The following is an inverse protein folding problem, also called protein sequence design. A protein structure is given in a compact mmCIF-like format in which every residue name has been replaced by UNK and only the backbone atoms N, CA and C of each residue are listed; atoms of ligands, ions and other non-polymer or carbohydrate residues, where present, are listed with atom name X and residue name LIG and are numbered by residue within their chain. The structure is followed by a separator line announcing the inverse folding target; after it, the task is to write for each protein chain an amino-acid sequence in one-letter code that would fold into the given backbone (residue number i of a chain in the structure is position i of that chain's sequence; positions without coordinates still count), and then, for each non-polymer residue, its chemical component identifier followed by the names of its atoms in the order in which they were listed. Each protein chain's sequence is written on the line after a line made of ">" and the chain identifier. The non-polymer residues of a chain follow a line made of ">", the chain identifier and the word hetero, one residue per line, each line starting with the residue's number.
data_IF_227703549217
#
_entry.id   IF_227703549217
#
_cell.length_a   1.000
_cell.length_b   1.000
_cell.length_c   1.000
_cell.angle_alpha   90.00
_cell.angle_beta   90.00
_cell.angle_gamma   90.00
#
_symmetry.space_group_name_H-M   'P 1'
#
loop_
_entity.id
_entity.type
_entity.pdbx_description
1 polymer ?
#
# COMPACT_ATOMS: atom_id res chain seq x y z
N UNK A 1 -11.36 -3.02 19.02
CA UNK A 1 -11.49 -2.23 18.45
C UNK A 1 -12.97 -2.69 17.82
N UNK A 2 -13.54 -1.38 17.43
CA UNK A 2 -15.04 -1.71 16.60
C UNK A 2 -14.80 -2.01 14.83
N UNK A 3 -15.97 -2.71 14.50
CA UNK A 3 -15.89 -2.69 13.17
C UNK A 3 -15.70 -1.65 12.31
N UNK A 4 -16.24 -0.36 12.99
CA UNK A 4 -15.54 1.19 12.21
C UNK A 4 -14.88 1.50 12.51
N UNK A 5 -13.84 1.35 13.85
CA UNK A 5 -12.25 1.74 13.70
C UNK A 5 -11.09 0.97 12.91
N UNK A 6 -11.75 -0.62 12.71
CA UNK A 6 -10.84 -1.39 11.76
C UNK A 6 -11.12 -0.87 10.34
N UNK A 7 -12.39 -0.38 10.25
CA UNK A 7 -12.39 0.09 8.79
C UNK A 7 -11.73 1.28 8.00
N UNK A 8 -11.81 2.19 9.38
CA UNK A 8 -11.10 3.67 9.42
C UNK A 8 -9.39 3.03 9.16
N UNK A 9 -8.73 2.02 10.13
CA UNK A 9 -7.71 1.87 10.36
C UNK A 9 -7.19 1.13 8.67
N UNK A 10 -8.02 0.08 8.34
CA UNK A 10 -7.47 -0.14 6.99
C UNK A 10 -7.61 1.11 5.68
N UNK A 11 -8.86 2.31 5.79
CA UNK A 11 -8.68 2.75 4.80
C UNK A 11 -7.39 3.77 5.07
N UNK A 12 -7.17 4.20 6.35
CA UNK A 12 -5.74 5.03 6.09
C UNK A 12 -4.31 4.54 5.88
N UNK A 13 -4.59 2.92 6.23
CA UNK A 13 -3.15 2.16 6.01
C UNK A 13 -3.29 2.23 4.05
N UNK A 14 -4.44 1.90 3.63
CA UNK A 14 -4.81 2.01 2.50
C UNK A 14 -4.02 2.75 1.20
N UNK A 15 -4.54 3.66 1.44
CA UNK A 15 -3.99 5.38 1.18
C UNK A 15 -2.88 6.31 1.97
N UNK A 16 -2.73 6.34 2.99
CA UNK A 16 -2.11 6.78 3.58
C UNK A 16 -2.58 8.37 4.40
N UNK A 17 -4.37 8.05 4.22
CA UNK A 17 -4.87 9.68 4.09
C UNK A 17 -6.12 8.89 4.32
N UNK A 18 -7.60 10.05 4.70
CA UNK A 18 -8.36 10.51 5.14
C UNK A 18 -9.34 10.22 4.16
N UNK A 19 -8.99 9.62 2.87
CA UNK A 19 -9.79 9.74 1.10
C UNK A 19 -10.09 8.48 0.94
N UNK A 20 -9.60 7.20 2.16
CA UNK A 20 -9.81 6.23 1.52
C UNK A 20 -10.78 5.51 1.55
N UNK A 21 -12.17 5.90 0.94
CA UNK A 21 -13.75 5.27 0.34
C UNK A 21 -13.42 4.59 -0.40
N UNK A 22 -12.83 4.81 -1.57
CA UNK A 22 -12.97 4.26 -2.89
C UNK A 22 -11.35 3.66 -2.92
N UNK A 23 -11.00 3.82 -1.99
CA UNK A 23 -9.20 2.43 -1.94
C UNK A 23 -9.70 1.22 -1.19
N UNK A 24 -10.60 1.22 -0.40
CA UNK A 24 -11.40 0.31 0.72
C UNK A 24 -12.38 -0.70 0.01
N UNK A 25 -13.38 0.28 -1.05
CA UNK A 25 -14.33 -0.32 -1.99
C UNK A 25 -13.34 -1.21 -3.01
N UNK A 26 -12.66 -0.74 -3.89
CA UNK A 26 -11.54 -1.56 -4.80
C UNK A 26 -11.16 -2.91 -3.87
N UNK A 27 -10.71 -2.63 -3.08
CA UNK A 27 -10.09 -3.80 -2.20
C UNK A 27 -11.20 -4.71 -1.76
N UNK A 28 -11.67 -4.74 -1.40
CA UNK A 28 -13.88 -5.16 -1.20
C UNK A 28 -13.87 -5.76 -2.02
N UNK A 29 -13.69 -5.72 -3.22
CA UNK A 29 -14.01 -6.32 -4.87
C UNK A 29 -13.82 -6.93 -4.76
N UNK A 30 -12.39 -7.75 -4.58
CA UNK A 30 -11.34 -8.74 -4.52
C UNK A 30 -11.86 -9.81 -3.85
N UNK A 31 -12.89 -9.37 -2.73
CA UNK A 31 -13.20 -10.51 -1.37
C UNK A 31 -14.67 -10.46 -1.49
N UNK A 32 -15.59 -10.32 -2.35
CA UNK A 32 -16.66 -9.89 -2.54
C UNK A 32 -17.22 -11.68 -2.40
N UNK A 33 -18.90 -11.89 -1.81
CA UNK A 33 -19.15 -13.15 -1.42
C UNK A 33 -19.67 -13.69 -2.99
N UNK A 34 -20.29 -12.56 -3.81
CA UNK A 34 -20.75 -13.52 -4.71
C UNK A 34 -19.48 -13.59 -6.20
N UNK A 35 -18.41 -13.60 -6.02
CA UNK A 35 -17.18 -14.01 -6.49
C UNK A 35 -16.80 -12.26 -6.75
N UNK A 36 -14.95 -11.92 -7.23
CA UNK A 36 -14.41 -11.18 -7.42
C UNK A 36 -14.89 -10.07 -8.43
N UNK A 37 -14.74 -8.78 -7.96
CA UNK A 37 -14.90 -7.39 -9.20
C UNK A 37 -14.28 -6.55 -8.95
N UNK A 38 -14.04 -5.55 -9.84
CA UNK A 38 -12.94 -4.59 -9.37
C UNK A 38 -13.64 -3.24 -8.22
N UNK A 39 -15.24 -3.59 -7.77
CA UNK A 39 -15.52 -2.55 -6.65
C UNK A 39 -16.70 -2.96 -6.29
N UNK A 40 -16.73 -2.76 -5.00
CA UNK A 40 -18.20 -2.33 -4.14
C UNK A 40 -18.49 -1.17 -4.99
N UNK A 41 -19.60 -0.14 -4.27
CA UNK A 41 -20.09 0.51 -4.16
C UNK A 41 -19.40 1.54 -3.19
N UNK A 42 -18.80 2.44 -3.25
CA UNK A 42 -18.01 3.37 -2.68
C UNK A 42 -18.59 4.31 -1.88
N UNK A 43 -20.19 4.54 -1.85
CA UNK A 43 -21.00 5.07 -1.51
C UNK A 43 -21.44 4.45 0.21
N UNK A 44 -21.33 2.92 -0.03
CA UNK A 44 -21.78 2.12 1.06
C UNK A 44 -20.21 2.16 2.67
N UNK A 45 -19.08 2.53 1.89
CA UNK A 45 -17.88 2.54 2.19
C UNK A 45 -18.26 3.76 3.04
N UNK A 46 -18.83 4.79 2.55
CA UNK A 46 -18.72 6.06 3.29
C UNK A 46 -20.08 6.22 4.30
N UNK A 47 -20.96 5.30 4.15
CA UNK A 47 -22.16 5.18 4.98
C UNK A 47 -21.77 4.51 6.32
N UNK A 48 -21.09 3.42 6.21
CA UNK A 48 -20.21 2.85 6.85
C UNK A 48 -19.40 3.99 7.44
N UNK A 49 -18.57 4.72 7.47
CA UNK A 49 -17.53 5.46 8.38
C UNK A 49 -18.17 6.26 9.16
N UNK A 50 -19.36 6.93 8.41
CA UNK A 50 -20.57 7.66 9.64
C UNK A 50 -21.24 6.95 10.73
N UNK A 51 -21.55 6.00 9.75
CA UNK A 51 -22.41 5.05 11.09
C UNK A 51 -23.64 5.18 10.15
N UNK A 52 -24.18 6.24 9.20
CA UNK A 52 -25.80 5.90 8.76
C UNK A 52 -26.04 4.53 8.16
N UNK A 53 -25.18 3.28 7.95
CA UNK A 53 -25.25 2.09 7.71
C UNK A 53 -24.23 0.96 8.50
N UNK A 54 -24.74 -0.26 9.18
CA UNK A 54 -24.04 -0.91 9.17
C UNK A 54 -23.09 -1.61 8.56
N UNK A 55 -22.02 -1.92 8.78
CA UNK A 55 -21.12 -2.74 8.35
C UNK A 55 -21.45 -4.40 8.05
N UNK A 56 -21.45 -4.71 6.87
CA UNK A 56 -21.63 -6.13 6.47
C UNK A 56 -20.41 -7.45 7.16
N UNK A 57 -21.34 -7.91 7.55
CA UNK A 57 -20.35 -9.11 8.21
C UNK A 57 -19.15 -9.43 6.92
N UNK A 58 -19.15 -9.80 6.46
CA UNK A 58 -18.18 -10.27 5.47
C UNK A 58 -17.65 -9.60 4.94
N UNK A 59 -17.85 -8.23 5.05
CA UNK A 59 -16.48 -7.19 4.74
C UNK A 59 -15.83 -6.50 5.87
N UNK A 60 -16.19 -6.59 7.21
CA UNK A 60 -15.64 -7.01 8.11
C UNK A 60 -14.68 -7.88 8.32
N UNK A 61 -15.16 -9.41 7.90
CA UNK A 61 -14.21 -10.88 7.71
C UNK A 61 -13.22 -10.36 6.57
N UNK A 62 -13.39 -9.72 5.48
CA UNK A 62 -12.37 -9.24 4.30
C UNK A 62 -11.14 -8.23 4.89
N UNK A 63 -11.54 -7.24 6.27
CA UNK A 63 -10.80 -6.54 6.31
C UNK A 63 -9.36 -7.21 6.87
N UNK A 64 -9.33 -7.95 7.57
CA UNK A 64 -7.79 -8.45 7.84
C UNK A 64 -7.16 -8.92 6.65
N UNK A 65 -7.69 -9.51 5.87
CA UNK A 65 -7.17 -10.10 4.80
C UNK A 65 -6.44 -9.31 3.73
N UNK A 66 -7.69 -8.10 3.70
CA UNK A 66 -7.13 -6.70 2.69
C UNK A 66 -5.24 -6.23 3.29
N UNK A 67 -5.46 -6.14 4.46
CA UNK A 67 -4.69 -5.41 5.31
C UNK A 67 -3.73 -6.65 5.04
N UNK A 68 -3.24 -7.63 5.66
CA UNK A 68 -2.37 -8.67 4.85
C UNK A 68 -1.48 -8.81 4.02
N UNK A 69 -2.89 -8.56 2.78
CA UNK A 69 -2.25 -8.38 1.41
C UNK A 69 -1.36 -7.33 1.12
N UNK A 70 -2.04 -6.18 1.56
CA UNK A 70 -1.17 -4.86 1.44
C UNK A 70 0.39 -5.06 2.42
N UNK A 71 -0.12 -5.14 3.50
CA UNK A 71 1.61 -5.77 3.92
C UNK A 71 2.77 -6.30 2.85
N UNK A 72 2.10 -7.62 2.28
CA UNK A 72 3.32 -8.23 1.76
C UNK A 72 3.40 -7.72 0.50
N UNK A 73 2.08 -6.97 -0.08
CA UNK A 73 2.71 -5.91 -0.97
C UNK A 73 3.84 -4.58 -1.12
N UNK A 74 3.58 -4.10 0.19
CA UNK A 74 4.28 -2.73 0.40
C UNK A 74 5.84 -3.64 0.86
N UNK A 75 6.06 -4.71 1.71
CA UNK A 75 7.32 -5.19 1.72
C UNK A 75 7.76 -5.33 0.53
N UNK A 76 7.28 -5.72 -0.59
CA UNK A 76 7.59 -6.78 -1.94
C UNK A 76 8.16 -5.21 -2.54
N UNK A 77 7.40 -4.43 -2.10
CA UNK A 77 7.73 -3.07 -3.26
C UNK A 77 9.13 -2.13 -2.11
N UNK A 78 9.00 -2.12 -0.92
CA UNK A 78 10.18 -1.59 -0.24
C UNK A 78 11.51 -2.79 -0.24
N UNK A 79 11.27 -3.93 -0.55
CA UNK A 79 12.24 -4.71 -1.46
C UNK A 79 12.77 -4.35 -2.87
N UNK A 80 12.06 -3.89 -3.73
CA UNK A 80 12.84 -3.62 -4.87
C UNK A 80 13.49 -1.68 -4.60
N UNK A 81 12.88 -1.30 -3.83
CA UNK A 81 13.51 -0.05 -3.68
C UNK A 81 14.98 0.12 -2.67
N UNK A 82 14.84 -0.97 -1.77
CA UNK A 82 16.14 -1.02 -1.23
C UNK A 82 17.33 -1.44 -2.60
N UNK A 83 17.05 -2.71 -3.45
CA UNK A 83 17.69 -2.90 -4.28
C UNK A 83 18.07 -2.13 -5.21
N UNK A 84 16.98 -1.32 -6.09
CA UNK A 84 17.52 0.06 -6.76
C UNK A 84 18.04 1.27 -5.70
N UNK A 85 18.01 1.42 -4.84
CA UNK A 85 19.14 2.17 -3.91
C UNK A 85 20.62 1.50 -3.95
N UNK A 86 20.51 0.38 -3.52
CA UNK A 86 22.40 -0.29 -3.47
C UNK A 86 22.37 -0.03 -4.97
N UNK A 87 22.14 -0.11 -6.06
CA UNK A 87 22.12 -0.39 -7.51
C UNK A 87 22.47 1.17 -8.08
N UNK A 88 21.70 2.38 -7.69
CA UNK A 88 22.35 3.54 -7.56
C UNK A 88 23.10 4.08 -7.02
N UNK A 89 23.60 3.98 -5.66
CA UNK A 89 25.07 3.70 -5.31
C UNK A 89 26.27 3.34 -5.71
N UNK A 90 26.05 2.00 -5.94
CA UNK A 90 27.21 1.60 -6.73
C UNK A 90 27.52 2.30 -8.38
N UNK A 91 26.48 2.72 -9.09
CA UNK A 91 26.55 3.68 -10.19
C UNK A 91 27.60 5.19 -9.91
N UNK A 92 26.43 5.49 -8.88
CA UNK A 92 27.26 6.89 -8.20
C UNK A 92 28.47 6.86 -7.90
N UNK A 93 29.23 5.62 -7.37
CA UNK A 93 30.80 5.70 -6.87
C UNK A 93 31.44 5.15 -8.24
N UNK A 94 31.11 4.85 -9.23
CA UNK A 94 31.23 4.59 -10.10
C UNK A 94 32.04 5.66 -11.05
N UNK A 95 30.81 6.66 -11.10
CA UNK A 95 30.95 8.23 -11.68
C UNK A 95 31.79 8.98 -10.61
N UNK A 96 32.16 9.29 -9.67
CA UNK A 96 33.08 9.69 -8.71
C UNK A 96 34.36 8.85 -9.26
N UNK A 97 34.72 7.72 -8.96
CA UNK A 97 36.10 7.47 -9.90
C UNK A 97 36.61 7.92 -11.04
N UNK A 98 35.57 7.53 -11.93
CA UNK A 98 35.81 8.37 -13.23
C UNK A 98 36.10 9.77 -13.48
N UNK A 99 35.50 10.34 -12.62
CA UNK A 99 35.81 12.17 -12.46
C UNK A 99 37.04 12.38 -11.59
N UNK A 100 37.22 11.46 -10.75
CA UNK A 100 38.68 12.10 -10.00
C UNK A 100 40.18 11.53 -10.82
N UNK A 101 39.84 10.45 -11.80
CA UNK A 101 40.89 10.51 -12.72
C UNK A 101 41.93 9.38 -12.13
N UNK A 102 43.45 9.55 -13.52
CA UNK A 102 44.57 8.28 -12.84
C UNK A 102 45.29 9.45 -11.75
N UNK A 103 46.01 8.96 -10.50
CA UNK A 103 46.42 9.50 -10.65
C UNK A 103 47.97 10.16 -11.14
N UNK A 104 47.99 11.26 -11.06
CA UNK A 104 48.87 12.26 -11.71
C UNK A 104 50.27 11.37 -11.41
N UNK A 105 51.26 11.75 -12.47
CA UNK A 105 52.59 10.63 -12.25
C UNK A 105 53.44 11.29 -11.00
N UNK A 106 53.73 10.34 -10.04
CA UNK A 106 54.64 10.55 -8.89
C UNK A 106 56.12 11.17 -9.44
N UNK A 107 56.01 12.53 -9.46
CA UNK A 107 57.68 13.84 -9.44
C UNK A 107 58.31 13.14 -8.20
#
# INVERSE_FOLDING_TARGET
>A
MTPREMLARAGEALTGDDNWAKAVARALGAYHPDGPRETIDPRSVSRWRTGAMEILPWAIAALPLILRDHADALETEAGRLHDAADDAMVAAYEIEQELRGPPGPRR
#
